data_IF_792979564876
#
_entry.id   IF_792979564876
#
_cell.length_a   1.000
_cell.length_b   1.000
_cell.length_c   1.000
_cell.angle_alpha   90.00
_cell.angle_beta   90.00
_cell.angle_gamma   90.00
#
_symmetry.space_group_name_H-M   'P 1'
#
loop_
_entity.id
_entity.type
_entity.pdbx_description
1 polymer ?
#
# COMPACT_ATOMS: atom_id res chain seq x y z
N UNK A 1 -77.23 12.34 -23.76
CA UNK A 1 -75.35 11.69 -23.62
C UNK A 1 -75.19 12.69 -22.49
N UNK A 2 -75.32 12.44 -20.80
CA UNK A 2 -74.55 13.14 -20.16
C UNK A 2 -73.18 12.72 -19.60
N UNK A 3 -71.93 13.06 -19.58
CA UNK A 3 -71.37 12.14 -19.34
C UNK A 3 -70.87 13.12 -17.55
N UNK A 4 -71.34 12.28 -16.81
CA UNK A 4 -71.30 13.28 -15.37
C UNK A 4 -70.05 12.57 -14.50
N UNK A 5 -69.26 13.67 -14.92
CA UNK A 5 -67.84 13.52 -14.48
C UNK A 5 -67.76 13.79 -12.85
N UNK A 6 -67.54 12.31 -12.47
CA UNK A 6 -67.48 12.42 -10.59
C UNK A 6 -65.96 12.67 -10.52
N UNK A 7 -65.62 14.04 -9.85
CA UNK A 7 -64.45 14.50 -9.48
C UNK A 7 -64.82 13.69 -7.80
N UNK A 8 -63.85 12.58 -7.50
CA UNK A 8 -63.64 12.33 -6.48
C UNK A 8 -62.87 13.18 -5.85
N UNK A 9 -63.24 14.45 -4.82
CA UNK A 9 -62.46 14.91 -4.15
C UNK A 9 -62.10 14.18 -2.77
N UNK A 10 -60.25 13.61 -3.52
CA UNK A 10 -59.35 13.59 -2.43
C UNK A 10 -59.63 13.85 -0.78
N UNK A 11 -59.82 13.18 0.28
CA UNK A 11 -59.86 13.37 1.34
C UNK A 11 -58.32 13.48 2.19
N UNK A 12 -57.83 14.30 2.82
CA UNK A 12 -56.85 14.69 2.98
C UNK A 12 -55.99 13.94 3.82
N UNK A 13 -56.64 13.18 4.43
CA UNK A 13 -56.07 11.70 5.17
C UNK A 13 -55.26 10.91 4.24
N UNK A 14 -56.59 10.54 2.93
CA UNK A 14 -55.44 9.54 1.75
C UNK A 14 -54.62 10.35 0.88
N UNK A 15 -54.64 11.46 1.07
CA UNK A 15 -53.31 12.36 0.35
C UNK A 15 -52.23 12.24 1.11
N UNK A 16 -52.40 11.83 2.85
CA UNK A 16 -51.46 11.94 3.51
C UNK A 16 -50.92 10.25 3.56
N UNK A 17 -51.81 9.44 3.41
CA UNK A 17 -51.77 8.32 3.28
C UNK A 17 -50.30 7.72 1.85
N UNK A 18 -50.72 8.47 0.83
CA UNK A 18 -50.44 8.36 -0.47
C UNK A 18 -48.50 8.91 -0.59
N UNK A 19 -48.57 10.01 0.31
CA UNK A 19 -47.07 10.91 0.30
C UNK A 19 -46.25 9.68 1.53
N UNK A 20 -47.04 9.45 2.61
CA UNK A 20 -46.23 8.36 3.28
C UNK A 20 -45.81 7.41 2.48
N UNK A 21 -47.16 6.76 2.14
CA UNK A 21 -46.47 5.23 0.61
C UNK A 21 -45.07 5.81 0.17
N UNK A 22 -45.06 7.02 -0.27
CA UNK A 22 -44.05 7.48 -1.67
C UNK A 22 -42.82 7.62 -0.70
N UNK A 23 -43.11 8.32 0.44
CA UNK A 23 -41.70 7.94 0.91
C UNK A 23 -40.88 7.14 1.81
N UNK A 24 -42.01 6.07 1.82
CA UNK A 24 -41.49 4.86 2.59
C UNK A 24 -40.98 3.78 1.07
N UNK A 25 -41.45 4.31 0.12
CA UNK A 25 -41.32 3.05 -0.64
C UNK A 25 -39.89 3.92 -1.43
N UNK A 26 -39.59 5.43 -1.72
CA UNK A 26 -38.69 5.72 -1.42
C UNK A 26 -37.77 5.52 -1.11
N UNK A 27 -37.64 5.29 0.23
CA UNK A 27 -36.80 4.81 1.36
C UNK A 27 -36.05 3.30 1.61
N UNK A 28 -37.00 2.74 0.99
CA UNK A 28 -37.00 0.91 1.02
C UNK A 28 -36.37 0.86 -0.90
N UNK A 29 -36.13 1.60 -1.49
CA UNK A 29 -35.95 1.57 -3.02
C UNK A 29 -34.42 2.25 -3.28
N UNK A 30 -34.09 3.20 -2.07
CA UNK A 30 -32.97 3.93 -2.21
C UNK A 30 -32.20 4.15 -0.64
N UNK A 31 -32.53 2.59 -0.48
CA UNK A 31 -31.43 2.53 1.10
C UNK A 31 -30.01 3.50 0.51
N UNK A 32 -29.47 4.56 1.32
CA UNK A 32 -28.44 5.70 0.90
C UNK A 32 -27.01 4.48 0.83
N UNK A 33 -26.98 3.50 1.46
CA UNK A 33 -26.04 2.32 1.19
C UNK A 33 -25.92 1.81 0.55
N UNK A 34 -27.06 1.22 -0.47
CA UNK A 34 -26.64 0.53 -1.94
C UNK A 34 -26.90 1.49 -3.23
N UNK A 35 -26.74 2.86 -3.14
CA UNK A 35 -25.92 3.58 -4.07
C UNK A 35 -24.45 3.90 -3.65
N UNK A 36 -24.72 4.43 -2.60
CA UNK A 36 -23.45 4.63 -2.04
C UNK A 36 -22.43 3.57 -2.74
N UNK A 37 -22.91 2.43 -2.27
CA UNK A 37 -21.90 0.77 -2.71
C UNK A 37 -21.92 0.98 -4.28
N UNK A 38 -22.85 0.91 -4.46
CA UNK A 38 -22.79 0.74 -6.47
C UNK A 38 -22.03 2.00 -6.94
N UNK A 39 -22.13 2.91 -6.61
CA UNK A 39 -21.16 4.09 -6.87
C UNK A 39 -19.51 4.03 -6.51
N UNK A 40 -19.60 3.60 -5.33
CA UNK A 40 -18.44 2.69 -4.95
C UNK A 40 -17.39 1.98 -5.78
N UNK A 41 -18.51 0.80 -6.42
CA UNK A 41 -17.86 -0.11 -7.13
C UNK A 41 -17.47 0.23 -8.45
N UNK A 42 -17.90 1.33 -9.07
CA UNK A 42 -17.44 2.02 -10.62
C UNK A 42 -16.16 2.74 -10.12
N UNK A 43 -15.29 2.58 -10.49
CA UNK A 43 -13.93 3.80 -10.20
C UNK A 43 -13.57 4.77 -11.21
N UNK A 44 -14.35 4.68 -12.62
CA UNK A 44 -13.73 5.13 -13.43
C UNK A 44 -15.20 5.84 -13.98
N UNK A 45 -16.49 5.93 -13.33
CA UNK A 45 -17.51 6.44 -13.72
C UNK A 45 -17.89 7.86 -13.42
N UNK A 46 -18.30 8.63 -14.79
CA UNK A 46 -18.22 10.10 -14.51
C UNK A 46 -19.79 10.49 -13.38
N UNK A 47 -20.69 9.41 -13.67
CA UNK A 47 -21.66 9.06 -12.59
C UNK A 47 -21.38 9.33 -10.85
N UNK A 48 -20.08 8.47 -10.78
CA UNK A 48 -19.80 8.60 -9.52
C UNK A 48 -19.18 9.37 -9.01
N UNK A 49 -18.55 10.37 -9.88
CA UNK A 49 -17.77 11.93 -9.86
C UNK A 49 -19.07 12.68 -9.52
N UNK A 50 -19.83 13.14 -9.79
CA UNK A 50 -21.07 13.58 -9.77
C UNK A 50 -21.91 13.56 -8.93
N UNK A 51 -21.95 11.55 -8.31
CA UNK A 51 -22.64 11.86 -6.94
C UNK A 51 -21.98 11.93 -5.76
N UNK A 52 -20.53 11.62 -6.06
CA UNK A 52 -19.97 12.09 -4.71
C UNK A 52 -19.74 13.43 -4.60
N UNK A 53 -19.88 14.49 -5.78
CA UNK A 53 -20.05 16.05 -5.47
C UNK A 53 -21.23 16.42 -5.17
N UNK A 54 -22.26 15.63 -5.28
CA UNK A 54 -23.88 16.07 -4.76
C UNK A 54 -23.58 15.51 -2.65
N UNK A 55 -22.27 14.31 -2.38
CA UNK A 55 -22.15 14.17 -1.32
C UNK A 55 -21.55 14.91 -0.64
N UNK A 56 -20.42 15.47 -0.98
CA UNK A 56 -19.44 16.03 -0.58
C UNK A 56 -20.42 17.51 -0.32
N UNK A 57 -21.46 17.94 -1.12
CA UNK A 57 -21.58 19.15 -0.98
C UNK A 57 -23.04 19.43 0.24
N UNK A 58 -23.29 17.81 0.32
CA UNK A 58 -24.69 17.58 1.35
C UNK A 58 -23.56 17.71 2.47
N UNK A 59 -22.57 17.08 2.63
CA UNK A 59 -21.41 17.00 4.30
C UNK A 59 -20.20 17.33 4.07
N UNK A 60 -19.92 19.17 3.71
CA UNK A 60 -18.70 19.75 3.16
C UNK A 60 -17.80 19.27 4.71
N UNK A 61 -17.86 18.54 5.96
CA UNK A 61 -17.24 18.18 7.08
C UNK A 61 -16.45 16.81 6.62
N UNK A 62 -17.09 16.03 6.19
CA UNK A 62 -16.70 14.94 6.02
C UNK A 62 -15.30 14.94 4.61
N UNK A 63 -13.98 14.35 5.57
CA UNK A 63 -12.67 14.16 4.92
C UNK A 63 -12.85 12.90 4.29
N UNK A 64 -13.35 11.18 4.65
CA UNK A 64 -13.26 10.61 3.87
C UNK A 64 -13.93 11.12 2.57
N UNK A 65 -15.60 11.34 2.30
CA UNK A 65 -15.56 11.44 0.82
C UNK A 65 -15.12 12.33 0.00
N UNK A 66 -14.50 13.56 0.95
CA UNK A 66 -13.56 14.31 0.30
C UNK A 66 -12.69 13.47 -0.60
N UNK A 67 -11.71 12.71 0.12
CA UNK A 67 -10.62 11.87 -0.01
C UNK A 67 -11.00 10.70 -1.38
N UNK A 68 -12.61 10.14 -1.08
CA UNK A 68 -13.02 9.24 -2.10
C UNK A 68 -13.24 10.26 -3.39
N UNK A 69 -13.78 11.28 -3.36
CA UNK A 69 -14.12 11.92 -4.66
C UNK A 69 -12.54 12.54 -5.42
N UNK A 70 -11.44 13.08 -4.31
CA UNK A 70 -10.17 13.07 -4.78
C UNK A 70 -10.03 12.07 -5.64
N UNK A 71 -9.61 10.46 -5.25
CA UNK A 71 -9.33 9.16 -5.67
C UNK A 71 -10.08 9.17 -6.64
N UNK A 72 -11.09 9.73 -7.25
CA UNK A 72 -12.04 9.74 -8.15
C UNK A 72 -11.55 10.30 -9.45
N UNK A 73 -10.87 11.55 -8.82
CA UNK A 73 -10.92 12.60 -10.07
C UNK A 73 -9.04 12.34 -10.30
N UNK A 74 -8.50 12.01 -9.63
CA UNK A 74 -7.02 11.18 -9.98
C UNK A 74 -7.03 9.82 -10.60
N UNK A 75 -8.28 8.94 -10.75
CA UNK A 75 -8.69 8.20 -11.88
C UNK A 75 -8.52 8.32 -12.96
N UNK A 76 -9.69 9.16 -12.98
CA UNK A 76 -10.52 10.40 -14.54
C UNK A 76 -9.13 11.28 -15.13
N UNK A 77 -8.20 11.50 -14.45
CA UNK A 77 -6.68 12.12 -14.97
C UNK A 77 -6.82 13.81 -14.72
N UNK A 78 -7.72 14.10 -13.59
CA UNK A 78 -8.35 15.20 -13.07
C UNK A 78 -7.03 15.48 -11.78
N UNK A 79 -6.09 15.81 -11.72
CA UNK A 79 -5.24 16.07 -10.46
C UNK A 79 -5.65 17.52 -9.67
N UNK A 80 -5.91 18.32 -10.24
CA UNK A 80 -6.49 19.50 -9.56
C UNK A 80 -7.18 19.87 -9.08
N UNK A 81 -8.72 19.41 -9.48
CA UNK A 81 -9.96 19.20 -8.64
C UNK A 81 -9.51 18.10 -7.35
N UNK A 82 -8.50 17.23 -7.67
CA UNK A 82 -8.35 16.06 -6.39
C UNK A 82 -7.55 16.96 -5.47
N UNK A 83 -6.21 17.45 -5.96
CA UNK A 83 -5.42 18.22 -4.99
C UNK A 83 -6.62 19.60 -4.47
N UNK A 84 -7.59 20.02 -4.92
CA UNK A 84 -8.65 21.16 -4.50
C UNK A 84 -9.86 20.37 -3.42
N UNK A 85 -9.38 18.69 -3.27
CA UNK A 85 -10.77 18.10 -2.29
C UNK A 85 -10.07 17.68 -1.04
N UNK A 86 -8.37 17.53 -1.79
CA UNK A 86 -7.74 16.98 -0.29
C UNK A 86 -6.72 17.60 0.38
N UNK A 87 -6.84 19.51 -0.04
CA UNK A 87 -6.86 20.33 0.60
C UNK A 87 -7.84 21.06 1.49
N UNK A 88 -8.90 20.73 1.17
CA UNK A 88 -9.81 21.43 1.94
C UNK A 88 -10.74 19.85 2.88
N UNK A 89 -9.78 19.00 3.11
CA UNK A 89 -10.01 17.95 4.35
C UNK A 89 -9.78 18.91 5.88
N UNK A 90 -9.90 19.07 6.51
CA UNK A 90 -10.27 19.79 7.95
C UNK A 90 -10.24 18.81 8.88
N UNK A 91 -10.07 17.59 8.63
CA UNK A 91 -10.55 16.53 10.26
C UNK A 91 -9.17 16.17 10.95
N UNK A 92 -9.26 15.73 11.77
CA UNK A 92 -8.33 15.73 13.33
C UNK A 92 -7.90 14.83 13.34
N UNK A 93 -9.24 13.19 12.60
CA UNK A 93 -8.84 12.62 12.79
C UNK A 93 -7.70 12.03 12.24
N UNK A 94 -6.62 10.80 13.06
CA UNK A 94 -5.66 10.38 12.45
C UNK A 94 -5.78 9.83 10.93
N UNK A 95 -6.38 9.04 10.77
CA UNK A 95 -6.95 7.76 9.80
C UNK A 95 -7.08 8.43 8.77
N UNK A 96 -8.26 9.21 8.89
CA UNK A 96 -8.40 10.28 7.55
C UNK A 96 -6.80 11.44 7.06
N UNK A 97 -6.83 11.53 8.06
CA UNK A 97 -5.30 12.93 7.69
C UNK A 97 -4.29 12.29 7.64
N UNK A 98 -4.01 10.74 7.43
CA UNK A 98 -2.91 9.68 7.51
C UNK A 98 -3.34 9.59 5.64
N UNK A 99 -3.98 9.45 5.44
CA UNK A 99 -4.50 9.21 4.02
C UNK A 99 -4.98 9.91 3.22
N UNK A 100 -5.27 11.07 3.63
CA UNK A 100 -5.13 12.89 3.09
C UNK A 100 -3.72 12.59 2.52
N UNK A 101 -2.85 12.85 2.87
CA UNK A 101 -1.56 13.14 3.60
C UNK A 101 -0.68 12.36 2.44
N UNK A 102 -1.06 11.12 2.37
CA UNK A 102 -0.45 9.86 1.02
C UNK A 102 -0.45 10.42 -0.03
N UNK A 103 -1.66 10.99 0.01
CA UNK A 103 -2.06 11.12 -1.64
C UNK A 103 -1.76 12.22 -2.10
N UNK A 104 -2.05 13.45 -0.97
CA UNK A 104 -1.06 15.14 -1.36
C UNK A 104 0.59 14.42 -2.26
N UNK A 105 1.02 13.91 -1.12
CA UNK A 105 2.46 12.89 -1.34
C UNK A 105 2.59 12.57 -2.70
N UNK A 106 1.50 11.82 -2.99
CA UNK A 106 1.76 11.19 -4.29
C UNK A 106 1.58 12.06 -5.72
N UNK A 107 0.43 13.11 -5.29
CA UNK A 107 0.68 14.13 -6.43
C UNK A 107 1.50 15.03 -6.48
N UNK A 108 2.38 15.50 -5.66
CA UNK A 108 3.37 16.18 -5.38
C UNK A 108 4.64 15.46 -6.14
N UNK A 109 4.65 14.28 -5.95
CA UNK A 109 5.41 13.45 -6.77
C UNK A 109 5.19 12.79 -8.25
N UNK A 110 4.56 13.07 -8.48
CA UNK A 110 3.67 12.76 -9.85
C UNK A 110 3.78 14.10 -10.65
N UNK A 111 3.43 15.35 -10.39
CA UNK A 111 4.16 17.06 -10.84
C UNK A 111 4.54 17.63 -9.65
N UNK A 112 6.01 17.63 -9.64
CA UNK A 112 6.23 18.28 -8.64
C UNK A 112 6.81 19.97 -9.30
N UNK A 113 6.65 20.01 -10.26
CA UNK A 113 6.60 21.53 -10.86
C UNK A 113 5.48 22.39 -10.77
N UNK A 114 3.99 21.62 -10.47
CA UNK A 114 3.05 22.01 -10.49
C UNK A 114 2.30 22.24 -9.46
N UNK A 115 3.03 21.25 -8.06
CA UNK A 115 2.13 20.92 -6.93
C UNK A 115 3.25 21.32 -5.66
N UNK A 116 4.47 20.72 -6.12
CA UNK A 116 5.13 20.57 -4.77
C UNK A 116 5.87 22.10 -4.70
N UNK A 117 5.85 22.17 -3.41
CA UNK A 117 6.78 23.09 -2.43
C UNK A 117 7.79 21.88 -2.00
N UNK A 118 9.15 21.46 -2.04
CA UNK A 118 10.30 21.01 -1.45
C UNK A 118 9.77 21.08 0.23
N UNK A 119 9.91 21.80 0.64
CA UNK A 119 9.56 22.07 2.29
C UNK A 119 8.33 21.78 2.72
N UNK A 120 6.86 22.01 1.92
CA UNK A 120 5.75 21.45 2.60
C UNK A 120 5.51 20.08 2.33
N UNK A 121 6.62 19.24 1.13
CA UNK A 121 6.78 17.83 0.73
C UNK A 121 7.80 17.10 2.01
N UNK A 122 8.49 17.72 2.43
CA UNK A 122 9.36 17.56 3.52
C UNK A 122 8.71 17.53 4.91
N UNK A 123 7.77 18.46 5.35
CA UNK A 123 7.16 18.60 6.36
C UNK A 123 5.81 17.25 6.30
N UNK A 124 5.48 17.20 5.47
CA UNK A 124 4.24 16.33 5.06
C UNK A 124 4.75 14.77 4.80
N UNK A 125 6.10 14.43 4.59
CA UNK A 125 6.18 13.38 4.75
C UNK A 125 6.81 12.92 5.83
N UNK A 126 7.26 13.85 7.00
CA UNK A 126 7.44 14.07 8.61
C UNK A 126 6.30 13.56 9.28
N UNK A 127 5.13 14.28 9.13
CA UNK A 127 3.72 13.88 10.19
C UNK A 127 3.68 12.61 9.52
N UNK A 128 3.67 12.03 7.95
CA UNK A 128 2.68 10.92 7.92
C UNK A 128 3.65 9.62 8.64
N UNK A 129 5.35 9.64 8.67
CA UNK A 129 6.30 8.91 9.13
C UNK A 129 6.08 8.94 11.16
N UNK A 130 5.64 10.30 11.45
CA UNK A 130 5.02 10.24 12.63
C UNK A 130 3.52 9.56 13.38
N UNK A 131 2.84 9.61 12.45
CA UNK A 131 1.64 8.74 12.15
C UNK A 131 1.94 7.33 12.37
N UNK A 132 2.57 6.72 11.72
CA UNK A 132 3.08 5.40 11.45
C UNK A 132 3.79 5.14 12.81
N UNK A 133 4.65 6.06 13.37
CA UNK A 133 5.40 5.68 14.25
C UNK A 133 4.49 5.46 15.43
N UNK A 134 2.91 5.98 15.78
CA UNK A 134 2.15 6.45 16.51
C UNK A 134 1.01 4.88 16.29
N UNK A 135 1.05 4.00 15.38
CA UNK A 135 0.24 3.39 14.92
C UNK A 135 0.07 2.08 16.14
N UNK A 136 -0.73 1.22 16.22
CA UNK A 136 -0.24 0.20 16.72
C UNK A 136 -1.13 -1.39 16.83
N UNK A 137 -2.34 -0.72 15.63
CA UNK A 137 -3.26 -1.34 15.26
C UNK A 137 -2.78 -2.63 14.08
N UNK A 138 -2.10 -3.89 14.34
CA UNK A 138 -2.04 -4.63 12.91
C UNK A 138 -2.69 -4.53 11.55
N UNK A 139 -3.85 -4.44 11.32
CA UNK A 139 -4.40 -4.14 10.75
C UNK A 139 -4.67 -2.86 9.87
N UNK A 140 -4.02 -1.83 10.80
CA UNK A 140 -3.77 -0.46 9.95
C UNK A 140 -2.63 -0.09 9.78
N UNK A 141 -1.87 -0.64 10.31
CA UNK A 141 -0.09 -0.85 9.91
C UNK A 141 -0.28 -1.22 8.45
N UNK A 142 -0.81 -2.92 8.00
CA UNK A 142 -1.40 -3.53 7.32
C UNK A 142 -2.03 -2.98 5.45
N UNK A 143 -2.98 -1.92 6.37
CA UNK A 143 -3.98 -0.69 4.98
C UNK A 143 -2.51 0.52 5.01
N UNK A 144 -2.03 1.01 5.99
CA UNK A 144 -1.35 2.06 5.65
C UNK A 144 -0.15 1.25 4.66
N UNK A 145 0.40 0.15 4.42
CA UNK A 145 1.71 -0.52 3.85
C UNK A 145 0.84 -0.31 2.25
N UNK A 146 -0.14 -1.36 2.27
CA UNK A 146 -0.82 -0.85 0.91
C UNK A 146 -1.09 0.75 0.34
N UNK A 147 -1.68 1.34 0.65
CA UNK A 147 -1.99 2.85 0.48
C UNK A 147 -0.41 3.46 -0.02
N UNK A 148 0.62 3.33 0.96
CA UNK A 148 1.95 4.51 0.80
C UNK A 148 2.61 3.10 -0.38
N UNK A 149 2.51 1.62 -0.69
CA UNK A 149 3.30 0.99 -1.17
C UNK A 149 2.44 1.41 -3.14
N UNK A 150 1.65 1.65 -2.66
CA UNK A 150 0.60 1.96 -4.01
C UNK A 150 0.88 3.12 -4.60
N UNK A 151 1.11 3.93 -3.43
CA UNK A 151 1.76 5.26 -4.28
C UNK A 151 3.46 5.77 -4.48
N UNK A 152 3.84 4.73 -4.21
CA UNK A 152 5.41 5.31 -4.41
C UNK A 152 6.18 5.12 -3.53
N UNK A 153 5.17 5.94 -2.05
CA UNK A 153 5.77 5.96 -0.43
C UNK A 153 6.55 5.21 -0.19
N UNK A 154 7.77 4.14 -0.38
CA UNK A 154 8.58 3.23 0.12
C UNK A 154 9.30 3.19 1.23
N UNK A 155 9.71 4.21 1.66
CA UNK A 155 10.04 4.67 3.30
C UNK A 155 9.33 4.22 4.19
N UNK A 156 7.94 5.01 3.71
CA UNK A 156 6.58 4.74 4.68
C UNK A 156 6.03 3.53 4.36
N UNK A 157 5.95 2.89 3.59
CA UNK A 157 5.43 1.55 3.65
C UNK A 157 6.60 0.64 4.28
N UNK A 158 7.97 1.02 3.80
CA UNK A 158 9.28 0.16 4.63
C UNK A 158 8.51 -0.19 6.41
N UNK A 159 8.51 1.30 6.77
CA UNK A 159 8.37 1.60 8.02
C UNK A 159 6.89 0.93 8.91
N UNK A 160 6.06 0.76 7.85
CA UNK A 160 4.95 0.21 7.85
C UNK A 160 5.07 -1.35 8.52
N UNK A 161 5.70 -2.25 7.12
CA UNK A 161 6.43 -3.59 7.18
C UNK A 161 7.02 -4.09 8.57
N UNK A 162 7.87 -3.18 8.95
CA UNK A 162 8.94 -3.57 10.05
C UNK A 162 7.96 -3.70 11.34
N UNK A 163 7.17 -2.82 11.53
CA UNK A 163 6.23 -2.69 12.56
C UNK A 163 5.15 -3.84 12.93
N UNK A 164 4.37 -4.14 11.60
CA UNK A 164 3.90 -5.31 11.50
C UNK A 164 4.43 -6.74 11.65
N UNK A 165 5.59 -7.00 11.40
CA UNK A 165 6.59 -8.07 11.50
C UNK A 165 6.31 -8.39 13.08
N UNK A 166 6.36 -8.21 14.49
CA UNK A 166 6.35 -8.22 15.54
C UNK A 166 5.09 -8.67 16.35
N UNK A 167 3.98 -8.67 15.15
CA UNK A 167 2.63 -9.33 15.30
C UNK A 167 2.40 -10.43 14.53
N UNK A 168 3.09 -11.10 13.63
CA UNK A 168 2.70 -11.80 13.10
C UNK A 168 3.36 -13.02 13.30
N UNK A 169 2.97 -14.38 13.59
CA UNK A 169 3.49 -15.74 14.15
C UNK A 169 3.40 -16.17 13.03
N UNK A 170 2.19 -16.34 12.13
CA UNK A 170 1.95 -16.84 11.14
C UNK A 170 1.95 -16.49 9.57
N UNK A 171 2.63 -15.60 9.46
CA UNK A 171 2.67 -14.84 7.95
C UNK A 171 3.68 -13.99 7.85
N UNK A 172 4.98 -14.47 8.80
CA UNK A 172 5.92 -13.91 8.96
C UNK A 172 6.61 -13.84 8.02
N UNK A 173 6.98 -14.46 7.28
CA UNK A 173 7.54 -14.69 5.62
C UNK A 173 7.09 -14.18 4.44
N UNK A 174 5.79 -13.95 4.69
CA UNK A 174 5.10 -13.01 3.96
C UNK A 174 5.21 -11.07 4.31
N UNK A 175 4.96 -10.99 5.56
CA UNK A 175 5.48 -9.61 5.83
C UNK A 175 7.49 -9.25 5.57
N UNK A 176 8.00 -10.06 5.98
CA UNK A 176 9.59 -10.16 5.35
C UNK A 176 10.04 -9.58 3.97
N UNK A 177 8.99 -10.43 3.25
CA UNK A 177 9.15 -10.24 2.26
C UNK A 177 9.13 -8.88 1.71
N UNK A 178 7.64 -8.36 2.11
CA UNK A 178 7.26 -7.49 1.98
C UNK A 178 8.31 -6.11 2.22
N UNK A 179 8.72 -6.43 3.77
CA UNK A 179 9.70 -5.31 4.11
C UNK A 179 10.73 -4.99 3.27
N UNK A 180 11.39 -6.71 2.56
CA UNK A 180 12.81 -6.49 2.32
C UNK A 180 12.49 -5.54 0.62
N UNK A 181 10.96 -6.17 -0.02
CA UNK A 181 10.57 -5.21 -1.16
C UNK A 181 10.66 -3.97 -1.02
N UNK A 182 9.88 -3.11 0.01
CA UNK A 182 9.86 -1.86 0.43
C UNK A 182 10.90 -1.13 1.00
N UNK A 183 12.02 -1.88 1.38
CA UNK A 183 13.42 -1.02 1.92
C UNK A 183 14.34 -1.14 0.43
N UNK A 184 14.01 -2.02 -0.34
CA UNK A 184 15.00 -2.21 -2.02
C UNK A 184 14.50 -1.10 -2.54
N UNK A 185 13.46 -1.01 -3.17
CA UNK A 185 12.53 0.77 -3.24
C UNK A 185 13.10 1.97 -2.73
N UNK A 186 12.61 1.61 -1.45
CA UNK A 186 13.08 2.73 -0.49
C UNK A 186 14.99 3.39 -0.77
N UNK A 187 15.42 2.46 -1.19
CA UNK A 187 17.13 2.69 -1.59
C UNK A 187 17.75 2.20 -0.34
N UNK A 188 17.36 1.38 1.14
CA UNK A 188 18.14 1.16 1.66
C UNK A 188 17.98 -0.38 1.37
N UNK A 189 19.10 -0.66 0.39
CA UNK A 189 19.62 -1.97 -0.41
C UNK A 189 20.39 -2.80 1.48
N UNK A 190 21.11 -2.26 2.44
CA UNK A 190 21.35 -3.72 4.05
C UNK A 190 20.25 -4.41 3.93
N UNK A 191 19.06 -3.10 4.94
CA UNK A 191 18.47 -3.31 5.14
C UNK A 191 17.29 -4.83 4.48
N UNK A 192 17.66 -4.15 3.15
CA UNK A 192 16.40 -4.89 2.30
C UNK A 192 16.48 -6.75 1.82
N UNK A 193 18.19 -6.43 1.72
CA UNK A 193 19.01 -7.69 1.97
C UNK A 193 19.25 -8.81 3.36
N UNK A 194 18.76 -7.70 4.26
CA UNK A 194 18.65 -8.64 5.40
C UNK A 194 17.53 -9.10 5.78
N UNK A 195 16.30 -8.27 5.21
CA UNK A 195 14.70 -8.58 5.07
C UNK A 195 14.93 -10.21 4.29
N UNK A 196 15.33 -10.15 3.07
CA UNK A 196 15.38 -11.35 2.44
C UNK A 196 16.04 -12.62 2.50
N UNK A 197 17.30 -12.37 3.27
CA UNK A 197 17.76 -13.09 4.12
C UNK A 197 17.18 -14.08 4.96
N UNK A 198 16.51 -13.04 6.00
CA UNK A 198 15.77 -13.58 6.99
C UNK A 198 14.30 -14.42 6.34
N UNK A 199 13.56 -14.01 5.60
CA UNK A 199 12.67 -14.40 4.59
C UNK A 199 13.28 -15.63 3.86
N UNK A 200 14.08 -16.23 3.67
CA UNK A 200 14.88 -17.14 3.06
C UNK A 200 14.52 -18.41 3.75
N UNK A 201 15.10 -17.68 5.55
CA UNK A 201 14.97 -18.53 6.39
C UNK A 201 13.81 -19.24 6.95
N UNK A 202 12.89 -18.55 6.82
CA UNK A 202 11.23 -18.85 7.12
C UNK A 202 10.73 -19.10 5.75
N UNK A 203 10.86 -19.49 4.49
CA UNK A 203 10.29 -19.86 3.45
C UNK A 203 10.08 -21.58 3.35
N UNK A 204 8.36 -21.97 3.06
CA UNK A 204 8.30 -22.95 3.20
C UNK A 204 8.75 -24.03 2.36
N UNK A 205 9.25 -23.55 1.56
CA UNK A 205 9.45 -24.31 0.70
C UNK A 205 11.45 -24.23 0.12
N UNK A 206 11.97 -25.52 -0.26
CA UNK A 206 13.85 -25.43 -0.65
C UNK A 206 13.96 -24.28 -1.76
N UNK A 207 13.19 -24.08 -2.66
CA UNK A 207 13.45 -23.87 -4.08
C UNK A 207 12.66 -22.21 -3.71
N UNK A 208 11.91 -21.94 -3.05
CA UNK A 208 11.39 -20.82 -2.98
C UNK A 208 12.85 -19.70 -1.82
N UNK A 209 13.43 -20.61 -0.07
CA UNK A 209 14.43 -20.11 -0.01
C UNK A 209 15.63 -19.90 -0.80
N UNK A 210 15.93 -20.66 -1.76
CA UNK A 210 17.07 -20.26 -2.75
C UNK A 210 17.01 -19.14 -3.73
N UNK A 211 15.29 -19.18 -3.61
CA UNK A 211 15.65 -18.13 -5.06
C UNK A 211 15.64 -16.61 -3.64
N UNK A 212 14.84 -16.70 -2.99
CA UNK A 212 14.75 -15.31 -1.87
C UNK A 212 16.59 -14.79 -1.46
N UNK A 213 17.09 -16.29 -1.00
CA UNK A 213 18.72 -15.94 -1.06
C UNK A 213 19.21 -15.80 -1.96
N UNK A 214 19.34 -16.06 -2.92
CA UNK A 214 20.04 -15.26 -4.02
C UNK A 214 19.81 -14.11 -4.09
N UNK A 215 18.35 -13.81 -4.58
CA UNK A 215 17.86 -12.39 -4.37
C UNK A 215 18.60 -11.46 -3.61
N UNK A 216 18.54 -11.73 -2.02
CA UNK A 216 19.38 -11.28 -1.35
C UNK A 216 21.08 -10.86 -1.16
N UNK A 217 21.71 -11.80 -2.18
CA UNK A 217 23.03 -11.45 -2.68
C UNK A 217 23.19 -10.82 -3.64
N UNK A 218 22.02 -10.42 -4.55
CA UNK A 218 22.11 -9.85 -5.81
C UNK A 218 21.66 -8.06 -5.18
N UNK A 219 21.10 -7.86 -4.34
CA UNK A 219 20.70 -6.52 -3.83
C UNK A 219 22.35 -6.33 -2.89
N UNK A 220 22.84 -7.42 -2.33
CA UNK A 220 24.03 -6.23 -1.27
C UNK A 220 25.16 -6.04 -2.67
N UNK A 221 25.42 -7.04 -4.16
CA UNK A 221 26.36 -6.88 -4.51
C UNK A 221 26.28 -5.49 -5.53
N UNK A 222 24.88 -5.19 -5.51
CA UNK A 222 24.14 -3.73 -6.41
C UNK A 222 24.80 -3.07 -5.37
N UNK A 223 24.52 -3.12 -3.91
CA UNK A 223 24.82 -1.97 -2.86
C UNK A 223 26.26 -1.90 -2.37
N UNK A 224 27.41 -2.71 -3.31
CA UNK A 224 29.39 -2.98 -2.98
C UNK A 224 29.44 -3.30 -1.61
N UNK A 225 28.42 -3.85 -0.81
CA UNK A 225 28.92 -4.04 0.63
C UNK A 225 29.61 -5.56 0.53
N UNK A 226 30.57 -5.32 -0.24
CA UNK A 226 31.67 -6.70 -0.45
C UNK A 226 31.95 -7.31 1.51
N UNK A 227 31.85 -6.75 2.16
CA UNK A 227 32.12 -7.40 3.67
C UNK A 227 31.09 -7.99 4.32
N UNK A 228 29.59 -7.44 3.95
CA UNK A 228 28.61 -7.93 4.84
C UNK A 228 28.57 -9.09 4.01
N UNK A 229 28.58 -9.08 2.40
CA UNK A 229 28.36 -10.68 1.87
C UNK A 229 29.70 -11.66 2.09
N UNK A 230 30.89 -11.21 2.58
CA UNK A 230 31.58 -12.20 3.17
C UNK A 230 31.03 -13.41 4.71
N UNK A 231 30.43 -11.83 5.21
CA UNK A 231 30.21 -12.61 6.79
C UNK A 231 28.61 -13.52 6.69
N UNK A 232 27.69 -13.12 5.69
CA UNK A 232 26.59 -13.78 5.86
C UNK A 232 27.11 -14.99 4.52
N UNK A 233 27.51 -14.80 3.90
CA UNK A 233 28.29 -15.94 2.48
C UNK A 233 28.62 -17.47 4.06
N UNK A 234 29.72 -16.73 4.35
CA UNK A 234 29.86 -18.04 5.10
C UNK A 234 29.51 -18.97 6.73
N UNK A 235 28.16 -17.67 7.14
CA UNK A 235 27.20 -17.83 7.88
C UNK A 235 26.41 -19.06 6.70
N UNK A 236 25.48 -19.00 6.07
CA UNK A 236 24.74 -19.35 5.36
C UNK A 236 25.29 -20.72 4.02
N UNK A 237 26.40 -20.58 3.13
CA UNK A 237 26.79 -21.24 2.60
C UNK A 237 26.47 -22.96 2.75
N UNK A 238 27.12 -23.30 3.57
CA UNK A 238 26.49 -24.77 4.08
C UNK A 238 25.83 -25.14 3.74
N UNK A 239 24.64 -24.35 3.71
CA UNK A 239 22.99 -24.63 3.69
C UNK A 239 22.43 -24.94 2.39
N UNK A 240 23.63 -24.55 2.05
CA UNK A 240 23.08 -24.44 0.00
C UNK A 240 23.72 -24.85 -1.04
N UNK A 241 25.27 -25.34 -0.46
CA UNK A 241 26.33 -26.16 -0.63
C UNK A 241 25.90 -27.59 -1.53
N UNK A 242 24.64 -27.94 -1.21
CA UNK A 242 24.35 -29.16 -2.00
C UNK A 242 23.63 -29.03 -3.16
N UNK A 243 23.29 -27.62 -3.71
CA UNK A 243 22.65 -27.05 -4.90
C UNK A 243 23.81 -26.87 -5.71
N UNK A 244 23.50 -27.56 -7.44
CA UNK A 244 24.84 -27.27 -7.92
C UNK A 244 24.92 -25.39 -8.46
N UNK A 245 23.53 -24.97 -8.60
CA UNK A 245 23.09 -23.66 -9.47
C UNK A 245 23.66 -22.40 -8.00
N UNK A 246 22.65 -23.17 -7.06
CA UNK A 246 22.76 -22.19 -5.39
C UNK A 246 25.01 -21.96 -5.59
N UNK A 247 25.01 -23.29 -5.21
CA UNK A 247 26.83 -22.91 -5.29
C UNK A 247 27.37 -22.07 -6.63
N UNK A 248 27.56 -22.26 -7.73
CA UNK A 248 27.74 -21.71 -8.72
C UNK A 248 27.45 -20.25 -8.87
N UNK A 249 26.25 -19.75 -7.86
CA UNK A 249 26.26 -18.64 -8.00
C UNK A 249 26.80 -18.01 -6.41
N UNK A 250 27.18 -18.39 -5.42
CA UNK A 250 27.92 -18.17 -4.32
C UNK A 250 29.48 -18.27 -4.46
N UNK A 251 29.62 -18.70 -5.52
CA UNK A 251 31.12 -18.58 -5.95
C UNK A 251 31.42 -17.29 -6.44
N UNK A 252 30.13 -17.16 -7.62
CA UNK A 252 30.67 -15.98 -8.20
C UNK A 252 30.55 -14.55 -7.48
N UNK A 253 29.81 -14.41 -6.11
CA UNK A 253 29.53 -13.75 -5.62
C UNK A 253 30.69 -13.31 -4.86
N UNK A 254 31.52 -14.43 -4.17
CA UNK A 254 32.44 -14.49 -3.49
C UNK A 254 34.29 -14.22 -4.45
N UNK A 255 34.03 -14.44 -5.29
CA UNK A 255 34.56 -13.73 -6.51
C UNK A 255 34.61 -12.31 -6.34
N UNK A 256 33.14 -11.98 -6.59
CA UNK A 256 33.52 -9.92 -6.69
C UNK A 256 33.49 -9.58 -5.57
N UNK A 257 34.14 -10.15 -4.20
CA UNK A 257 34.42 -9.51 -3.18
C UNK A 257 35.83 -8.98 -3.91
N UNK A 258 36.76 -9.47 -4.68
CA UNK A 258 38.08 -9.49 -4.45
C UNK A 258 38.82 -10.09 -3.85
N UNK A 259 38.28 -11.33 -3.36
CA UNK A 259 39.45 -12.07 -1.91
C UNK A 259 39.66 -13.27 -2.43
N UNK A 260 40.80 -13.37 -3.03
CA UNK A 260 40.81 -15.07 -3.64
C UNK A 260 41.15 -16.10 -2.66
N UNK A 261 41.00 -16.04 -1.40
CA UNK A 261 41.01 -16.80 -0.28
C UNK A 261 39.78 -17.17 0.38
N UNK A 262 38.89 -16.14 0.20
CA UNK A 262 37.57 -16.15 0.95
C UNK A 262 36.62 -16.47 -0.47
N UNK A 263 37.04 -16.88 -1.54
CA UNK A 263 36.47 -17.52 -2.64
C UNK A 263 36.87 -18.99 -3.12
N UNK A 264 38.35 -19.41 -2.84
CA UNK A 264 38.40 -20.44 -2.08
C UNK A 264 38.06 -21.21 -1.30
N UNK A 265 37.94 -20.69 -0.15
CA UNK A 265 37.39 -21.25 0.74
C UNK A 265 35.83 -21.51 0.61
N UNK A 266 35.18 -20.55 -0.01
CA UNK A 266 33.39 -21.21 -0.40
C UNK A 266 33.48 -22.12 -1.11
N UNK A 267 34.48 -22.24 -2.15
CA UNK A 267 34.80 -23.60 -2.69
C UNK A 267 34.78 -24.89 -2.67
N UNK A 268 35.98 -24.50 -1.61
CA UNK A 268 36.05 -26.03 -0.32
C UNK A 268 34.66 -26.17 0.41
N UNK A 269 33.73 -25.82 0.79
CA UNK A 269 32.58 -25.85 1.19
C UNK A 269 31.56 -26.83 0.35
N UNK A 270 31.54 -25.82 -0.91
CA UNK A 270 30.61 -26.29 -2.05
C UNK A 270 30.91 -27.97 -2.75
N UNK A 271 32.89 -28.14 -2.49
CA UNK A 271 33.15 -29.30 -2.85
C UNK A 271 33.05 -30.41 -2.25
N UNK A 272 33.14 -30.11 -0.50
CA UNK A 272 32.70 -31.24 0.68
C UNK A 272 31.68 -31.83 0.93
N UNK A 273 30.86 -31.07 0.16
CA UNK A 273 29.39 -31.49 0.60
C UNK A 273 28.85 -32.32 -0.59
N UNK A 274 29.49 -32.37 -1.68
CA UNK A 274 29.05 -32.96 -2.51
C UNK A 274 29.90 -34.55 -2.89
N UNK A 275 30.51 -34.96 -1.88
CA UNK A 275 31.06 -36.28 -1.51
C UNK A 275 30.12 -36.89 -0.60
#
# INVERSE_FOLDING_TARGET
MSIANKYHVFRLHEFLAVIGLATAACWAVYPENRLTELVLAEKNSPVSIKYLESIVRLNPGNGAYRILLADRYLWSGRPEPAMAQLLAVRETDPVTRFSCDVRVLALYRQAPKRFGNTAENGKLTARTMALINLETSRSRLGAIYTETSAVGLWPAAFAAAEKILPFETWNTYFWLLRAAAAAEQAGNLPAASGYYIKAAACAPDTEKRRLIFRKAFTVLSAAGLHKDIRRQLSASAPAFSGDKHTAATLLSFARQTGDAYFARDIALVILRTRQ
#
